data_IF_902202333437
#
_entry.id   IF_902202333437
#
_cell.length_a   1.000
_cell.length_b   1.000
_cell.length_c   1.000
_cell.angle_alpha   90.00
_cell.angle_beta   90.00
_cell.angle_gamma   90.00
#
_symmetry.space_group_name_H-M   'P 1'
#
loop_
_entity.id
_entity.type
_entity.pdbx_description
1 polymer ?
#
# COMPACT_ATOMS: atom_id res chain seq x y z
N UNK A 1 15.15 -16.01 20.53
CA UNK A 1 15.97 -17.28 20.68
C UNK A 1 16.74 -17.38 19.49
N UNK A 2 17.94 -17.08 19.62
CA UNK A 2 18.77 -16.55 18.32
C UNK A 2 18.88 -18.09 17.57
N UNK A 3 17.88 -17.56 16.61
CA UNK A 3 18.06 -18.95 15.15
C UNK A 3 19.82 -18.26 14.32
N UNK A 4 20.82 -18.96 14.88
CA UNK A 4 21.81 -18.84 14.02
C UNK A 4 21.84 -19.14 12.15
N UNK A 5 22.07 -18.53 11.29
CA UNK A 5 22.21 -18.86 10.25
C UNK A 5 23.04 -20.30 10.09
N UNK A 6 22.85 -21.13 9.33
CA UNK A 6 22.93 -22.52 9.09
C UNK A 6 23.93 -21.71 7.91
N UNK A 7 25.49 -21.70 7.56
CA UNK A 7 25.68 -22.09 6.14
C UNK A 7 25.56 -23.43 5.10
N UNK A 8 24.33 -23.27 4.56
CA UNK A 8 24.21 -24.05 3.14
C UNK A 8 24.84 -24.01 2.68
N UNK A 9 25.47 -24.87 1.39
CA UNK A 9 26.59 -25.11 0.21
C UNK A 9 26.34 -24.29 -0.75
N UNK A 10 27.18 -23.52 -1.45
CA UNK A 10 27.23 -22.92 -2.89
C UNK A 10 26.44 -21.84 -3.07
N UNK A 11 27.19 -20.44 -2.44
CA UNK A 11 26.63 -18.98 -3.23
C UNK A 11 25.85 -19.42 -4.89
N UNK A 12 24.77 -19.38 -4.91
CA UNK A 12 24.22 -19.12 -6.34
C UNK A 12 24.25 -17.95 -6.71
N UNK A 13 25.12 -17.45 -7.54
CA UNK A 13 24.92 -16.42 -8.35
C UNK A 13 23.48 -16.69 -8.67
N UNK A 14 23.08 -14.76 -8.76
CA UNK A 14 21.43 -14.99 -9.12
C UNK A 14 21.21 -15.29 -10.65
N UNK A 15 20.37 -16.08 -10.92
CA UNK A 15 19.59 -16.17 -12.27
C UNK A 15 18.37 -16.07 -12.20
N UNK A 16 17.47 -15.45 -12.84
CA UNK A 16 16.06 -15.69 -13.15
C UNK A 16 15.93 -17.40 -13.29
N UNK A 17 14.69 -17.53 -11.97
CA UNK A 17 14.40 -18.91 -11.96
C UNK A 17 13.21 -19.37 -12.95
N UNK A 18 13.15 -20.84 -13.39
CA UNK A 18 11.80 -21.35 -14.32
C UNK A 18 11.27 -22.20 -13.59
N UNK A 19 10.19 -22.68 -13.75
CA UNK A 19 9.79 -23.84 -12.84
C UNK A 19 10.54 -24.81 -12.28
N UNK A 20 11.23 -25.63 -13.49
CA UNK A 20 12.12 -26.21 -13.28
C UNK A 20 13.17 -26.34 -12.65
N UNK A 21 13.73 -25.22 -12.82
CA UNK A 21 14.96 -24.92 -11.85
C UNK A 21 14.51 -24.59 -10.24
N UNK A 22 13.24 -24.28 -10.41
CA UNK A 22 12.40 -23.28 -9.09
C UNK A 22 12.29 -24.82 -8.07
N UNK A 23 11.20 -25.98 -8.93
CA UNK A 23 11.94 -26.85 -8.37
C UNK A 23 12.90 -27.99 -7.84
N UNK A 24 14.20 -27.58 -8.83
CA UNK A 24 15.27 -28.57 -8.17
C UNK A 24 16.07 -27.73 -6.92
N UNK A 25 15.47 -26.49 -6.92
CA UNK A 25 16.29 -24.89 -5.95
C UNK A 25 15.16 -25.73 -4.61
N UNK A 26 14.70 -25.40 -4.48
CA UNK A 26 13.44 -25.97 -3.39
C UNK A 26 13.41 -27.42 -2.95
N UNK A 27 13.92 -28.93 -3.89
CA UNK A 27 13.72 -29.40 -3.44
C UNK A 27 15.73 -29.36 -2.24
N UNK A 28 16.43 -28.62 -2.40
CA UNK A 28 17.44 -28.62 -1.88
C UNK A 28 17.59 -28.05 -0.54
N UNK A 29 15.87 -27.98 0.08
CA UNK A 29 15.32 -27.12 1.51
C UNK A 29 14.60 -27.58 2.01
N UNK A 30 14.55 -28.73 3.38
CA UNK A 30 14.47 -29.37 3.53
C UNK A 30 12.88 -28.94 4.79
N UNK A 31 13.04 -27.83 5.07
CA UNK A 31 11.85 -27.32 5.66
C UNK A 31 10.41 -27.43 4.42
N UNK A 32 11.05 -27.00 3.46
CA UNK A 32 10.38 -26.13 2.60
C UNK A 32 9.55 -27.96 1.92
N UNK A 33 10.58 -28.75 1.59
CA UNK A 33 9.92 -30.24 1.09
C UNK A 33 9.09 -30.64 2.04
N UNK A 34 9.26 -30.60 3.80
CA UNK A 34 8.65 -31.37 4.41
C UNK A 34 7.25 -30.31 4.31
N UNK A 35 6.98 -28.93 4.43
CA UNK A 35 5.75 -27.87 4.20
C UNK A 35 5.06 -28.54 2.96
N UNK A 36 5.52 -28.78 1.59
CA UNK A 36 4.91 -29.47 0.35
C UNK A 36 4.48 -30.86 0.64
N UNK A 37 5.19 -31.37 0.86
CA UNK A 37 4.70 -33.10 1.18
C UNK A 37 5.40 -33.55 -0.22
N UNK A 38 5.28 -34.81 -0.47
CA UNK A 38 5.29 -35.66 -1.64
C UNK A 38 6.41 -35.70 -1.92
N UNK A 39 7.01 -36.16 -3.53
CA UNK A 39 8.42 -36.03 -3.75
C UNK A 39 8.37 -34.82 -4.67
N UNK A 40 9.66 -33.96 -4.79
CA UNK A 40 10.19 -33.13 -6.19
C UNK A 40 9.55 -33.04 -7.40
N UNK A 41 9.26 -34.18 -7.79
CA UNK A 41 8.94 -34.47 -9.17
C UNK A 41 7.77 -34.61 -9.15
N UNK A 42 6.65 -34.64 -8.15
CA UNK A 42 5.25 -34.35 -8.25
C UNK A 42 4.76 -33.12 -7.91
N UNK A 43 5.43 -31.95 -7.57
CA UNK A 43 5.29 -31.09 -7.44
C UNK A 43 4.27 -30.43 -8.75
N UNK A 44 3.50 -29.34 -8.34
CA UNK A 44 2.72 -28.52 -9.39
C UNK A 44 3.66 -27.28 -9.45
N UNK A 45 3.94 -26.51 -9.92
CA UNK A 45 4.84 -25.15 -10.24
C UNK A 45 3.70 -24.18 -11.19
N UNK A 46 3.25 -23.04 -10.98
CA UNK A 46 3.01 -22.06 -12.04
C UNK A 46 3.08 -20.77 -11.83
N UNK A 47 3.57 -19.84 -12.65
CA UNK A 47 4.02 -18.33 -12.42
C UNK A 47 2.10 -17.91 -12.65
N UNK A 48 2.06 -17.15 -11.70
CA UNK A 48 0.76 -16.49 -11.47
C UNK A 48 0.86 -15.05 -11.68
N UNK A 49 2.09 -14.61 -11.61
CA UNK A 49 2.50 -12.43 -10.73
C UNK A 49 1.73 -12.32 -12.17
N UNK A 50 0.50 -11.05 -11.58
CA UNK A 50 -0.41 -10.04 -11.97
C UNK A 50 0.70 -8.47 -12.21
N UNK A 51 1.32 -8.77 -10.82
CA UNK A 51 1.85 -7.65 -10.46
C UNK A 51 3.02 -6.59 -11.37
N UNK A 52 3.59 -5.57 -11.12
CA UNK A 52 4.30 -4.91 -11.86
C UNK A 52 5.59 -5.15 -11.49
N UNK A 53 6.29 -5.60 -10.79
CA UNK A 53 8.04 -6.06 -10.45
C UNK A 53 7.99 -6.96 -10.30
N UNK A 54 7.59 -8.11 -10.11
CA UNK A 54 8.15 -9.61 -10.02
C UNK A 54 8.12 -10.51 -10.49
N UNK A 55 8.36 -11.93 -10.49
CA UNK A 55 7.93 -12.89 -10.52
C UNK A 55 6.97 -13.91 -9.05
N UNK A 56 5.95 -14.46 -9.60
CA UNK A 56 5.21 -14.99 -8.61
C UNK A 56 5.24 -16.06 -8.85
N UNK A 57 5.67 -17.52 -8.23
CA UNK A 57 4.97 -18.99 -8.46
C UNK A 57 4.16 -19.25 -7.37
N UNK A 58 3.38 -19.73 -7.57
CA UNK A 58 2.88 -20.64 -6.62
C UNK A 58 3.07 -22.26 -6.80
N UNK A 59 3.73 -22.75 -5.91
CA UNK A 59 4.04 -24.04 -5.93
C UNK A 59 2.99 -25.00 -4.92
N UNK A 60 2.82 -26.13 -5.47
CA UNK A 60 1.86 -27.11 -4.18
C UNK A 60 2.59 -28.60 -4.09
N UNK A 61 2.26 -29.12 -3.13
CA UNK A 61 2.88 -30.70 -3.18
C UNK A 61 1.40 -31.19 -2.69
N UNK A 62 1.46 -32.50 -1.96
CA UNK A 62 0.49 -33.08 -1.59
C UNK A 62 -0.26 -33.18 -0.12
N UNK A 63 0.77 -31.90 0.28
CA UNK A 63 0.38 -31.63 1.88
C UNK A 63 -0.03 -29.81 1.86
N UNK A 64 0.62 -29.38 1.40
CA UNK A 64 0.55 -27.94 0.98
C UNK A 64 0.88 -27.20 -0.06
N UNK A 65 0.99 -25.94 0.14
CA UNK A 65 1.46 -24.82 -0.80
C UNK A 65 2.22 -23.94 -0.55
N UNK A 66 3.00 -23.46 -1.26
CA UNK A 66 4.03 -21.88 -0.98
C UNK A 66 3.46 -20.77 -2.21
N UNK A 67 4.05 -19.74 -2.04
CA UNK A 67 4.05 -18.62 -2.80
C UNK A 67 5.86 -18.57 -2.30
N UNK A 68 6.25 -18.47 -4.14
CA UNK A 68 7.52 -17.60 -4.17
C UNK A 68 7.86 -17.03 -4.87
N UNK A 69 8.16 -15.56 -4.31
CA UNK A 69 8.43 -14.67 -4.56
C UNK A 69 9.92 -14.44 -5.28
N UNK A 70 10.22 -13.99 -7.00
CA UNK A 70 11.39 -14.07 -7.23
C UNK A 70 11.68 -12.13 -7.66
N UNK A 71 12.39 -11.39 -7.49
CA UNK A 71 12.84 -10.17 -7.91
C UNK A 71 13.86 -10.30 -9.46
N UNK A 72 13.15 -9.52 -10.45
CA UNK A 72 14.22 -9.23 -11.52
C UNK A 72 14.69 -7.82 -11.76
N UNK A 73 15.80 -7.78 -12.40
CA UNK A 73 17.16 -6.45 -12.59
C UNK A 73 16.11 -5.98 -13.00
N UNK A 74 14.58 -5.55 -13.47
CA UNK A 74 14.14 -4.43 -14.03
C UNK A 74 12.75 -4.42 -13.41
N UNK A 75 11.92 -3.55 -14.45
CA UNK A 75 10.27 -3.18 -13.74
C UNK A 75 9.99 -4.08 -14.88
N UNK A 76 9.08 -4.99 -14.25
CA UNK A 76 8.01 -6.20 -14.81
C UNK A 76 7.23 -5.40 -15.79
N UNK A 77 6.49 -4.55 -15.62
CA UNK A 77 5.66 -3.42 -16.30
C UNK A 77 6.02 -3.24 -17.65
N UNK A 78 7.56 -2.73 -17.36
CA UNK A 78 8.02 -1.92 -18.44
C UNK A 78 9.11 -2.83 -19.74
N UNK A 79 9.70 -3.41 -18.88
CA UNK A 79 10.67 -4.25 -19.37
C UNK A 79 11.87 -4.23 -18.89
N UNK A 80 12.90 -4.58 -19.75
CA UNK A 80 14.61 -4.50 -19.28
C UNK A 80 15.31 -3.34 -19.70
N UNK A 81 14.20 -2.02 -20.41
CA UNK A 81 14.70 -0.91 -20.37
C UNK A 81 15.15 0.31 -19.14
N UNK A 82 13.76 -0.45 -18.15
CA UNK A 82 13.91 -0.05 -17.16
C UNK A 82 14.83 -0.38 -15.63
N UNK A 83 16.07 -0.74 -15.29
CA UNK A 83 16.87 -1.61 -14.72
C UNK A 83 16.22 -1.04 -13.05
N UNK A 84 16.22 -2.24 -12.00
CA UNK A 84 15.79 -2.06 -11.01
C UNK A 84 16.34 -3.05 -10.01
N UNK A 85 17.14 -2.81 -8.64
CA UNK A 85 18.12 -3.20 -8.05
C UNK A 85 17.00 -4.37 -7.31
N UNK A 86 17.78 -5.47 -7.82
CA UNK A 86 17.63 -6.79 -6.96
C UNK A 86 17.25 -6.49 -5.05
N UNK A 87 17.73 -6.01 -4.73
CA UNK A 87 17.72 -5.63 -3.58
C UNK A 87 16.43 -4.96 -2.72
N UNK A 88 15.37 -4.84 -3.53
CA UNK A 88 13.86 -4.56 -2.94
C UNK A 88 13.45 -5.73 -2.17
N UNK A 89 14.33 -7.57 -2.61
CA UNK A 89 13.41 -8.42 -2.36
C UNK A 89 14.55 -8.69 -1.06
N UNK A 90 15.45 -7.77 -0.30
CA UNK A 90 15.83 -8.15 0.91
C UNK A 90 14.77 -7.06 1.69
N UNK A 91 14.20 -5.75 1.18
CA UNK A 91 13.82 -4.77 2.32
C UNK A 91 12.38 -5.09 2.34
N UNK A 92 12.12 -5.95 1.35
CA UNK A 92 10.38 -6.35 1.23
C UNK A 92 10.63 -8.08 2.36
N UNK A 93 11.39 -8.62 2.49
CA UNK A 93 12.25 -9.79 3.38
C UNK A 93 11.85 -9.12 4.84
N UNK A 94 12.53 -8.27 5.55
CA UNK A 94 12.82 -7.34 6.68
C UNK A 94 11.24 -6.81 6.83
N UNK A 95 10.92 -6.02 5.69
CA UNK A 95 9.06 -5.58 6.16
C UNK A 95 8.01 -6.62 6.50
N UNK A 96 8.26 -7.75 5.73
CA UNK A 96 7.72 -8.70 5.91
C UNK A 96 7.58 -9.57 7.21
N UNK A 97 9.37 -9.59 8.12
CA UNK A 97 9.57 -10.32 9.35
C UNK A 97 9.18 -9.28 10.43
N UNK A 98 9.39 -7.74 10.14
CA UNK A 98 8.97 -6.70 11.09
C UNK A 98 7.44 -6.74 11.64
N UNK A 99 6.59 -6.46 10.37
CA UNK A 99 5.06 -6.65 10.43
C UNK A 99 4.58 -8.18 10.57
N UNK A 100 5.06 -9.25 10.81
CA UNK A 100 4.83 -10.11 11.23
C UNK A 100 4.69 -10.01 12.85
N UNK A 101 5.98 -9.89 13.34
CA UNK A 101 6.35 -9.79 14.87
C UNK A 101 5.00 -8.10 15.39
N UNK A 102 4.70 -7.42 14.78
CA UNK A 102 4.07 -6.35 15.13
C UNK A 102 2.09 -6.79 15.05
N UNK A 103 1.99 -7.29 13.69
CA UNK A 103 0.65 -7.60 13.77
C UNK A 103 0.52 -8.62 12.76
N UNK A 104 0.74 -9.49 13.78
CA UNK A 104 0.79 -11.58 13.58
C UNK A 104 -0.64 -11.70 12.89
N UNK A 105 -0.26 -12.59 11.65
CA UNK A 105 -1.98 -13.21 10.87
C UNK A 105 -2.29 -12.36 10.26
N UNK A 106 -1.70 -10.72 9.98
CA UNK A 106 -1.67 -9.93 9.49
C UNK A 106 -1.18 -9.96 7.91
N UNK A 107 -0.20 -10.66 7.99
CA UNK A 107 0.55 -10.36 7.05
C UNK A 107 0.97 -12.51 6.92
N UNK A 108 2.13 -12.37 5.45
CA UNK A 108 1.73 -13.96 4.55
C UNK A 108 3.33 -14.43 5.85
N UNK A 109 3.25 -15.65 6.34
CA UNK A 109 4.43 -16.40 7.06
C UNK A 109 5.76 -15.80 6.11
N UNK A 110 6.66 -16.01 6.53
CA UNK A 110 8.15 -16.11 5.58
C UNK A 110 8.62 -17.43 5.89
N UNK A 111 8.47 -18.37 4.59
CA UNK A 111 9.33 -19.78 5.31
C UNK A 111 10.79 -19.35 4.78
N UNK A 112 11.11 -19.22 3.82
CA UNK A 112 12.51 -18.83 3.00
C UNK A 112 12.95 -17.47 2.73
N UNK A 113 14.15 -17.22 2.31
CA UNK A 113 14.34 -16.01 1.65
C UNK A 113 16.45 -16.48 1.22
N UNK A 114 16.31 -15.79 0.12
CA UNK A 114 17.43 -15.83 -0.49
C UNK A 114 17.78 -14.87 -0.96
N UNK A 115 18.89 -13.66 -0.45
CA UNK A 115 19.32 -12.84 -0.87
C UNK A 115 20.06 -12.97 -1.51
N UNK A 116 20.98 -13.43 -2.49
CA UNK A 116 21.80 -14.13 -3.84
C UNK A 116 20.64 -14.00 -4.90
N UNK A 117 19.87 -14.77 -4.95
CA UNK A 117 18.77 -14.99 -5.60
C UNK A 117 17.70 -14.01 -5.83
N UNK A 118 17.54 -13.02 -4.60
CA UNK A 118 16.34 -12.20 -4.90
C UNK A 118 14.79 -12.44 -4.40
N UNK A 119 15.07 -13.96 -3.83
CA UNK A 119 14.05 -14.83 -3.46
C UNK A 119 13.28 -14.94 -2.44
N UNK A 120 12.12 -15.16 -2.20
CA UNK A 120 11.08 -15.01 -0.62
C UNK A 120 10.47 -16.04 -0.87
N UNK A 121 9.86 -17.22 -0.21
CA UNK A 121 9.02 -18.18 -0.01
C UNK A 121 8.16 -17.90 1.13
N UNK A 122 6.94 -17.90 0.48
CA UNK A 122 6.00 -17.68 1.69
C UNK A 122 4.86 -18.18 1.85
N UNK A 123 3.67 -18.44 2.99
CA UNK A 123 2.63 -18.83 2.83
C UNK A 123 1.89 -18.77 2.14
N UNK A 124 1.29 -19.46 1.36
CA UNK A 124 0.24 -19.55 0.20
C UNK A 124 -0.98 -18.89 0.12
N UNK A 125 -1.55 -17.77 0.06
CA UNK A 125 -2.96 -17.03 0.91
C UNK A 125 -3.88 -17.67 -0.10
N UNK A 126 -4.47 -19.02 0.14
CA UNK A 126 -6.00 -19.36 -0.29
C UNK A 126 -7.01 -19.66 0.31
N UNK A 127 -7.87 -19.16 0.40
CA UNK A 127 -9.03 -18.91 -0.74
C UNK A 127 -8.73 -17.58 -1.25
N UNK A 128 -7.69 -16.65 -0.71
CA UNK A 128 -8.03 -15.28 -1.03
C UNK A 128 -7.73 -14.64 -2.03
N UNK A 129 -8.48 -13.58 -2.49
CA UNK A 129 -8.40 -12.85 -3.73
C UNK A 129 -7.40 -11.74 -3.09
N UNK A 130 -7.23 -10.88 -4.38
CA UNK A 130 -6.64 -9.76 -4.63
C UNK A 130 -7.74 -8.76 -4.12
N UNK A 131 -7.96 -7.84 -3.11
CA UNK A 131 -9.07 -7.35 -2.75
C UNK A 131 -9.88 -6.27 -3.61
N UNK A 132 -8.88 -5.77 -4.36
CA UNK A 132 -9.29 -4.74 -5.83
C UNK A 132 -10.04 -5.57 -6.87
N UNK A 133 -10.03 -6.63 -6.66
CA UNK A 133 -10.89 -7.67 -7.89
C UNK A 133 -12.39 -7.79 -7.09
N UNK A 134 -12.43 -8.09 -5.85
CA UNK A 134 -13.20 -8.27 -4.95
C UNK A 134 -14.47 -7.13 -4.88
N UNK A 135 -13.44 -5.77 -4.81
CA UNK A 135 -14.26 -4.21 -4.85
C UNK A 135 -15.01 -4.00 -5.94
N UNK A 136 -14.43 -4.48 -7.25
CA UNK A 136 -15.10 -4.81 -8.38
C UNK A 136 -16.38 -5.50 -8.88
N UNK A 137 -15.99 -6.69 -8.15
CA UNK A 137 -17.45 -7.27 -8.06
C UNK A 137 -18.08 -7.01 -6.87
N UNK A 138 -18.47 -5.75 -6.60
CA UNK A 138 -19.24 -5.26 -5.46
C UNK A 138 -19.07 -5.81 -4.35
N UNK A 139 -18.56 -7.13 -3.70
CA UNK A 139 -18.39 -7.93 -2.65
C UNK A 139 -18.21 -7.41 -1.47
N UNK A 140 -18.46 -7.51 -0.23
CA UNK A 140 -18.53 -6.59 0.54
C UNK A 140 -17.09 -7.65 2.09
N UNK A 141 -16.37 -7.23 2.53
CA UNK A 141 -15.34 -7.31 3.51
C UNK A 141 -15.52 -7.22 4.78
N UNK A 142 -16.63 -7.98 5.84
CA UNK A 142 -16.78 -7.45 6.94
C UNK A 142 -15.58 -6.76 8.19
N UNK A 143 -14.80 -8.04 7.81
CA UNK A 143 -13.46 -8.26 8.60
C UNK A 143 -12.36 -7.08 8.64
N UNK A 144 -12.44 -6.50 7.33
CA UNK A 144 -11.31 -5.71 6.74
C UNK A 144 -11.28 -4.10 7.77
N UNK A 145 -12.35 -3.77 8.07
CA UNK A 145 -12.29 -1.91 8.67
C UNK A 145 -11.20 -3.04 9.94
N UNK A 146 -11.69 -3.83 10.90
CA UNK A 146 -10.99 -4.56 12.36
C UNK A 146 -9.55 -4.47 12.09
N UNK A 147 -9.23 -5.42 10.47
CA UNK A 147 -8.11 -6.17 10.40
C UNK A 147 -6.83 -5.06 9.64
N UNK A 148 -7.25 -4.34 8.90
CA UNK A 148 -6.60 -3.52 8.45
C UNK A 148 -6.13 -2.05 9.57
N UNK A 149 -7.29 -1.56 10.19
CA UNK A 149 -7.17 -0.74 11.05
C UNK A 149 -5.86 -1.34 12.27
N UNK A 150 -6.11 -2.33 12.91
CA UNK A 150 -4.79 -3.37 13.63
C UNK A 150 -3.68 -3.25 12.70
N UNK A 151 -3.79 -3.57 11.40
CA UNK A 151 -2.29 -3.60 10.87
C UNK A 151 -1.84 -2.19 11.12
N UNK A 152 -2.22 -1.32 10.36
CA UNK A 152 -2.04 0.24 10.46
C UNK A 152 -1.22 1.10 11.82
N UNK A 153 -2.44 0.39 12.91
CA UNK A 153 -2.03 1.43 14.09
C UNK A 153 -1.08 0.40 14.68
N UNK A 154 -0.70 -0.70 14.88
CA UNK A 154 0.27 -1.69 14.88
C UNK A 154 2.14 -1.44 14.33
N UNK A 155 1.86 -1.51 13.41
CA UNK A 155 3.23 -1.27 12.16
C UNK A 155 3.72 0.10 12.38
N UNK A 156 2.71 1.13 12.20
CA UNK A 156 2.80 2.39 11.97
C UNK A 156 3.26 3.14 13.89
N UNK A 157 2.55 2.22 14.82
CA UNK A 157 3.03 2.46 16.28
C UNK A 157 4.27 2.54 16.43
N UNK A 158 4.11 1.30 16.84
CA UNK A 158 5.29 0.63 17.33
C UNK A 158 6.87 0.91 16.37
N UNK A 159 6.78 1.11 15.46
CA UNK A 159 7.92 1.63 14.56
C UNK A 159 8.77 2.91 14.40
N UNK A 160 7.72 3.96 15.38
CA UNK A 160 7.68 5.48 15.66
C UNK A 160 8.70 5.57 16.74
N UNK A 161 9.07 6.82 16.74
CA UNK A 161 9.53 7.67 17.99
C UNK A 161 8.55 7.43 19.04
N UNK A 162 7.04 7.29 19.24
CA UNK A 162 6.29 7.24 20.16
C UNK A 162 6.98 5.62 20.91
N UNK A 163 7.21 4.77 20.39
CA UNK A 163 7.58 3.30 20.83
C UNK A 163 8.90 2.92 20.86
N UNK A 164 9.56 3.40 20.08
CA UNK A 164 11.17 3.01 20.20
C UNK A 164 12.16 4.38 20.94
N UNK A 165 13.17 3.94 21.08
CA UNK A 165 14.49 4.90 21.35
C UNK A 165 14.96 5.25 20.54
N UNK A 166 16.00 6.62 20.52
CA UNK A 166 16.80 6.83 19.27
C UNK A 166 17.40 6.74 18.58
N UNK A 167 18.34 5.18 19.51
CA UNK A 167 18.99 4.35 18.78
C UNK A 167 18.02 3.13 17.62
N UNK A 168 17.68 2.55 18.14
CA UNK A 168 16.71 1.64 17.51
C UNK A 168 15.74 2.51 16.27
N UNK A 169 15.45 3.60 16.20
CA UNK A 169 15.00 4.50 15.39
C UNK A 169 15.93 4.33 14.49
N UNK A 170 17.12 5.24 14.83
CA UNK A 170 18.06 5.42 13.24
C UNK A 170 18.51 4.28 13.00
N UNK A 171 18.97 2.76 13.90
CA UNK A 171 19.44 2.12 13.15
C UNK A 171 18.26 1.32 12.38
N UNK A 172 16.89 1.47 12.55
CA UNK A 172 16.05 1.17 11.38
C UNK A 172 15.66 2.10 10.23
N UNK A 173 16.39 3.50 10.49
CA UNK A 173 16.58 4.11 9.33
C UNK A 173 17.52 3.70 8.58
N UNK A 174 18.83 3.42 8.93
CA UNK A 174 20.11 2.48 8.38
C UNK A 174 19.93 1.51 7.59
N UNK A 175 19.25 0.77 8.22
CA UNK A 175 18.60 -0.66 7.66
C UNK A 175 17.54 -0.27 6.20
N UNK A 176 16.57 0.95 6.14
CA UNK A 176 16.25 0.62 4.77
C UNK A 176 16.58 2.09 4.24
N UNK A 177 17.62 2.83 4.37
CA UNK A 177 18.25 4.30 3.88
C UNK A 177 18.24 3.38 2.64
N UNK A 178 18.98 2.36 2.26
CA UNK A 178 19.45 1.48 1.32
C UNK A 178 17.98 1.63 -0.04
N UNK A 179 16.88 1.39 0.61
CA UNK A 179 15.64 1.09 -0.75
C UNK A 179 15.39 2.16 -1.43
N UNK A 180 16.73 2.92 -1.36
CA UNK A 180 16.71 4.73 -2.29
C UNK A 180 16.08 4.25 -4.01
N UNK A 181 16.19 3.26 -4.48
CA UNK A 181 15.76 3.38 -5.69
C UNK A 181 14.66 3.17 -5.62
N UNK A 182 12.96 2.48 -5.10
CA UNK A 182 11.90 2.55 -5.00
C UNK A 182 11.24 3.61 -4.04
N UNK A 183 11.87 4.46 -3.14
CA UNK A 183 11.42 5.45 -3.01
C UNK A 183 11.92 6.32 -4.08
N UNK A 184 12.97 6.84 -5.03
CA UNK A 184 11.98 7.47 -6.31
C UNK A 184 11.87 7.21 -7.06
N UNK A 185 11.18 5.78 -7.51
CA UNK A 185 10.06 5.69 -8.53
C UNK A 185 8.53 6.50 -7.58
N UNK A 186 8.79 5.99 -6.38
CA UNK A 186 7.45 6.48 -6.08
C UNK A 186 7.65 8.35 -6.03
N UNK A 187 8.81 8.95 -5.74
CA UNK A 187 8.99 10.44 -6.01
C UNK A 187 8.60 10.98 -7.26
N UNK A 188 9.10 10.04 -8.25
CA UNK A 188 8.50 10.32 -9.62
C UNK A 188 7.61 10.10 -9.96
N UNK A 189 6.73 9.23 -9.73
CA UNK A 189 5.54 8.76 -10.39
C UNK A 189 4.63 8.82 -9.79
N UNK A 190 4.59 8.81 -8.57
CA UNK A 190 3.72 9.76 -7.08
C UNK A 190 3.51 11.64 -7.23
N UNK A 191 4.52 11.85 -7.10
CA UNK A 191 4.88 13.39 -6.73
C UNK A 191 5.39 14.29 -7.68
N UNK A 192 5.60 13.92 -9.38
CA UNK A 192 6.38 14.53 -9.99
C UNK A 192 5.55 14.61 -11.50
N UNK A 193 5.57 13.13 -12.11
CA UNK A 193 5.30 12.63 -13.22
C UNK A 193 3.71 12.95 -13.73
N UNK A 194 3.14 13.17 -12.54
CA UNK A 194 1.22 13.55 -13.07
C UNK A 194 1.17 14.82 -13.38
N UNK A 195 2.00 15.69 -13.04
CA UNK A 195 1.99 17.14 -12.76
C UNK A 195 2.70 17.81 -13.80
N UNK A 196 3.15 16.81 -15.18
CA UNK A 196 4.22 17.67 -16.23
C UNK A 196 3.95 17.05 -17.64
N UNK A 197 4.57 17.29 -18.26
CA UNK A 197 4.58 16.26 -19.52
C UNK A 197 6.02 14.89 -19.04
N UNK A 198 5.44 13.82 -19.61
CA UNK A 198 6.45 12.83 -19.12
C UNK A 198 5.75 11.84 -19.58
N UNK A 199 6.93 11.19 -20.48
CA UNK A 199 6.54 10.24 -21.69
C UNK A 199 5.62 9.18 -20.96
N UNK A 200 5.46 8.59 -19.81
CA UNK A 200 5.19 7.28 -19.31
C UNK A 200 3.25 7.84 -18.89
N UNK A 201 3.38 9.05 -19.01
CA UNK A 201 1.78 9.48 -18.68
C UNK A 201 0.72 9.49 -19.26
N UNK A 202 -0.10 8.42 -18.97
CA UNK A 202 -1.30 8.15 -19.93
C UNK A 202 -2.96 8.38 -19.39
N UNK A 203 -3.80 8.87 -19.95
CA UNK A 203 -5.41 9.06 -19.21
C UNK A 203 -6.03 8.47 -20.61
N UNK A 204 -7.60 8.56 -20.04
CA UNK A 204 -8.59 8.22 -21.27
C UNK A 204 -9.03 9.13 -21.72
N UNK A 205 -8.09 9.12 -23.09
CA UNK A 205 -7.81 10.15 -24.04
C UNK A 205 -9.53 9.76 -25.45
N UNK A 206 -9.63 11.20 -26.02
CA UNK A 206 -9.57 12.67 -25.93
C UNK A 206 -10.14 12.45 -24.54
N UNK A 207 -10.85 12.08 -24.04
CA UNK A 207 -11.83 13.12 -22.54
C UNK A 207 -11.20 13.54 -21.69
N UNK A 208 -9.94 13.19 -21.05
CA UNK A 208 -9.65 14.01 -20.16
C UNK A 208 -8.07 14.44 -20.89
N UNK A 209 -8.33 15.23 -21.51
CA UNK A 209 -7.07 16.04 -22.56
C UNK A 209 -7.00 16.91 -21.73
N UNK A 210 -8.13 17.67 -21.57
CA UNK A 210 -8.22 19.03 -21.21
C UNK A 210 -7.89 19.03 -19.73
N UNK A 211 -8.36 18.34 -19.43
CA UNK A 211 -8.25 17.57 -17.62
C UNK A 211 -6.39 17.66 -16.96
N UNK A 212 -6.10 16.82 -18.25
CA UNK A 212 -4.54 16.49 -17.59
C UNK A 212 -3.80 17.41 -18.44
N UNK A 213 -4.21 18.75 -19.33
CA UNK A 213 -3.41 20.03 -19.41
C UNK A 213 -3.65 20.94 -18.21
N UNK A 214 -5.17 20.46 -18.18
CA UNK A 214 -5.40 21.49 -16.40
C UNK A 214 -4.32 21.31 -15.47
N UNK A 215 -4.36 20.26 -14.82
CA UNK A 215 -3.28 19.84 -14.36
C UNK A 215 -1.75 20.00 -14.34
N UNK A 216 -1.35 20.25 -15.42
CA UNK A 216 0.22 20.36 -15.60
C UNK A 216 0.04 22.40 -15.35
N UNK A 217 -0.78 22.86 -15.42
CA UNK A 217 -0.76 24.55 -15.30
C UNK A 217 -1.02 24.84 -14.12
N UNK A 218 -1.87 23.47 -13.16
CA UNK A 218 -2.45 24.10 -11.76
C UNK A 218 -0.92 24.46 -10.62
N UNK A 219 -0.51 25.84 -10.62
CA UNK A 219 0.74 26.09 -9.81
C UNK A 219 0.40 26.02 -8.62
N UNK A 220 -0.82 26.27 -7.79
CA UNK A 220 -1.28 25.86 -6.77
C UNK A 220 -0.94 24.34 -5.88
N UNK A 221 -1.50 23.47 -7.04
CA UNK A 221 -1.49 21.83 -6.74
C UNK A 221 -0.21 21.32 -7.09
N UNK A 222 0.94 22.05 -7.71
CA UNK A 222 2.51 22.20 -8.02
C UNK A 222 3.01 22.42 -6.56
N UNK A 223 2.85 23.42 -6.01
CA UNK A 223 3.21 23.65 -4.71
C UNK A 223 2.65 22.60 -3.23
N UNK A 224 1.50 22.14 -3.48
CA UNK A 224 0.58 21.24 -2.51
C UNK A 224 1.57 19.69 -2.38
N UNK A 225 1.48 19.57 -4.13
CA UNK A 225 1.86 18.18 -4.19
C UNK A 225 3.68 18.20 -3.81
N UNK A 226 4.36 19.08 -3.87
CA UNK A 226 5.48 19.49 -3.85
C UNK A 226 5.83 19.52 -2.09
N UNK A 227 5.02 19.71 -1.62
CA UNK A 227 5.30 19.76 0.28
C UNK A 227 5.14 18.10 0.36
N UNK A 228 4.23 17.78 0.00
CA UNK A 228 4.13 16.39 0.32
C UNK A 228 5.09 15.18 0.04
N UNK A 229 5.33 16.01 -1.20
CA UNK A 229 7.32 15.21 -1.66
C UNK A 229 8.33 15.37 -1.08
N UNK A 230 8.71 16.63 -0.07
CA UNK A 230 9.16 16.97 0.61
C UNK A 230 9.09 16.31 2.12
N UNK A 231 7.51 16.32 2.43
CA UNK A 231 7.43 14.97 3.44
C UNK A 231 7.62 13.96 3.27
N UNK A 232 7.73 13.24 2.01
CA UNK A 232 8.23 12.09 2.15
C UNK A 232 9.34 11.98 1.74
N UNK A 233 10.18 12.60 1.51
CA UNK A 233 11.54 12.61 1.60
C UNK A 233 12.57 12.82 2.90
N UNK A 234 12.33 13.61 3.60
CA UNK A 234 12.45 13.92 4.31
C UNK A 234 12.06 13.71 6.61
N UNK A 235 10.49 12.41 6.17
CA UNK A 235 9.57 12.69 8.02
C UNK A 235 9.75 11.28 7.91
N UNK A 236 10.75 10.67 8.45
CA UNK A 236 10.87 9.11 8.86
C UNK A 236 9.85 9.11 10.30
N UNK A 237 8.69 8.82 10.22
CA UNK A 237 7.77 8.95 11.29
C UNK A 237 7.68 7.35 11.52
N UNK A 238 7.56 6.45 10.45
CA UNK A 238 7.45 5.21 11.14
C UNK A 238 7.83 4.13 9.69
N UNK A 239 8.08 2.69 9.91
CA UNK A 239 8.29 2.22 9.26
C UNK A 239 7.12 1.71 8.29
N UNK A 240 7.10 2.69 6.76
CA UNK A 240 6.11 2.81 6.29
C UNK A 240 5.74 1.39 5.16
N UNK A 241 4.90 0.44 4.85
CA UNK A 241 4.55 -0.47 3.90
C UNK A 241 5.13 0.05 2.43
N UNK A 242 4.61 1.50 2.15
CA UNK A 242 5.35 1.95 1.04
C UNK A 242 4.66 1.85 -0.14
N UNK A 243 3.86 0.94 -0.37
CA UNK A 243 2.24 0.76 -1.52
C UNK A 243 1.23 0.04 -0.96
N UNK A 244 0.82 0.19 0.02
CA UNK A 244 -0.46 0.14 0.70
C UNK A 244 -1.68 0.03 -0.05
N UNK A 245 -2.14 -0.34 -1.41
CA UNK A 245 -3.30 -0.23 -1.70
C UNK A 245 -3.95 -1.10 -2.31
N UNK A 246 -5.06 -1.47 -2.48
CA UNK A 246 -6.03 -2.49 -2.20
C UNK A 246 -6.22 -3.69 -3.25
N UNK A 247 -4.71 -2.95 -4.48
CA UNK A 247 -4.13 -4.27 -4.76
C UNK A 247 -3.02 -5.16 -4.14
N UNK A 248 -2.92 -4.64 -2.75
CA UNK A 248 -1.74 -5.02 -1.57
C UNK A 248 -2.25 -5.87 -0.39
N UNK A 249 -3.52 -5.64 -0.64
CA UNK A 249 -4.42 -6.46 -0.23
C UNK A 249 -5.09 -7.96 -0.58
N UNK A 250 -5.23 -8.93 0.18
CA UNK A 250 -5.62 -10.08 0.28
C UNK A 250 -6.58 -10.29 1.04
N UNK A 251 -7.88 -10.88 0.56
CA UNK A 251 -9.10 -10.55 1.67
C UNK A 251 -9.84 -12.12 1.38
N UNK A 252 -10.62 -12.78 2.14
CA UNK A 252 -11.95 -13.70 2.29
C UNK A 252 -13.14 -12.73 2.69
N UNK A 253 -14.08 -13.55 2.99
CA UNK A 253 -15.33 -12.54 3.75
C UNK A 253 -14.66 -12.86 5.50
N UNK A 254 -13.82 -13.25 5.85
CA UNK A 254 -13.26 -13.07 7.26
C UNK A 254 -11.76 -13.13 7.48
N UNK A 255 -11.04 -13.06 6.69
CA UNK A 255 -9.60 -12.77 6.79
C UNK A 255 -9.52 -11.60 5.64
N UNK A 256 -8.01 -10.56 6.23
CA UNK A 256 -7.42 -9.89 5.70
C UNK A 256 -5.84 -9.83 5.85
N UNK A 257 -5.36 -9.96 4.77
CA UNK A 257 -3.94 -10.06 4.44
C UNK A 257 -2.40 -9.48 4.03
N UNK A 258 -1.97 -8.49 4.47
CA UNK A 258 -1.48 -7.29 3.51
C UNK A 258 -0.13 -8.23 3.28
N UNK A 259 0.27 -7.84 1.84
CA UNK A 259 1.26 -8.41 1.13
C UNK A 259 2.22 -6.98 0.13
N UNK A 260 3.59 -7.43 -0.38
CA UNK A 260 3.89 -6.89 -0.91
C UNK A 260 4.71 -5.67 -0.59
N UNK A 261 5.49 -5.40 0.79
CA UNK A 261 6.24 -4.47 1.34
C UNK A 261 7.54 -4.12 0.78
N UNK A 262 7.61 -4.11 -0.63
CA UNK A 262 8.98 -4.14 -1.39
C UNK A 262 9.06 -2.79 -1.53
N UNK A 263 8.29 -1.57 -1.45
CA UNK A 263 8.52 -0.09 -1.12
C UNK A 263 9.25 0.41 0.30
N UNK A 264 9.12 -0.22 1.20
CA UNK A 264 9.22 -0.51 3.10
C UNK A 264 10.21 0.66 2.77
N UNK A 265 10.12 1.37 3.46
CA UNK A 265 11.18 2.63 4.13
C UNK A 265 10.37 3.44 5.44
N UNK A 266 11.19 3.92 6.40
CA UNK A 266 10.92 4.88 6.83
C UNK A 266 10.67 6.41 6.02
N UNK A 267 9.23 6.40 6.71
CA UNK A 267 8.76 7.64 5.63
C UNK A 267 7.55 8.27 6.72
N UNK A 268 6.93 9.40 6.26
CA UNK A 268 5.31 9.78 6.57
C UNK A 268 4.23 8.12 6.73
N UNK A 269 3.62 8.45 8.26
CA UNK A 269 2.62 7.48 8.57
C UNK A 269 1.28 7.55 7.43
N UNK A 270 0.64 9.02 7.35
CA UNK A 270 -0.02 9.65 6.22
C UNK A 270 0.29 8.70 5.00
N UNK A 271 1.25 8.09 4.83
CA UNK A 271 1.40 7.78 3.20
C UNK A 271 0.65 6.74 2.95
N UNK A 272 0.83 5.52 4.08
CA UNK A 272 0.28 4.14 4.07
C UNK A 272 -1.63 4.25 3.74
N UNK A 273 -1.63 4.95 4.95
CA UNK A 273 -3.18 5.35 5.26
C UNK A 273 -3.87 6.30 4.44
N UNK A 274 -2.91 7.62 3.63
CA UNK A 274 -3.65 7.98 2.48
C UNK A 274 -3.71 6.63 1.25
N UNK A 275 -2.86 5.61 1.51
CA UNK A 275 -2.78 4.82 0.02
C UNK A 275 -4.06 3.70 -0.13
N UNK A 276 -4.63 3.52 1.23
CA UNK A 276 -5.95 2.34 1.81
C UNK A 276 -6.84 3.05 1.59
N UNK A 277 -7.28 4.88 1.85
CA UNK A 277 -8.19 5.95 1.85
C UNK A 277 -8.67 5.87 0.63
N UNK A 278 -7.14 6.16 -0.20
CA UNK A 278 -7.66 7.09 -2.00
C UNK A 278 -8.08 5.47 -2.82
N UNK A 279 -7.25 4.12 -2.76
CA UNK A 279 -7.98 3.51 -3.10
C UNK A 279 -9.42 2.64 -2.59
N UNK A 280 -9.88 2.96 -1.52
CA UNK A 280 -11.04 3.07 -1.27
C UNK A 280 -12.02 3.77 -2.11
N UNK A 281 -11.87 5.36 -2.47
CA UNK A 281 -12.34 6.34 -2.82
C UNK A 281 -12.61 6.34 -4.03
N UNK A 282 -11.20 5.87 -4.84
CA UNK A 282 -11.32 5.11 -6.27
C UNK A 282 -12.16 4.22 -6.50
N UNK A 283 -12.67 2.81 -5.98
CA UNK A 283 -13.44 1.95 -5.85
C UNK A 283 -15.24 2.71 -5.83
N UNK A 284 -15.63 3.95 -4.99
CA UNK A 284 -16.73 4.18 -4.43
C UNK A 284 -17.08 5.08 -5.95
N UNK A 285 -16.00 5.92 -6.73
CA UNK A 285 -15.83 6.81 -7.58
C UNK A 285 -16.03 5.89 -9.22
N UNK A 286 -15.66 4.26 -8.91
CA UNK A 286 -15.40 3.54 -10.43
C UNK A 286 -17.01 2.76 -9.96
N UNK A 287 -17.66 2.62 -9.13
CA UNK A 287 -18.92 1.84 -9.03
C UNK A 287 -19.89 2.11 -9.58
N UNK A 288 -19.73 3.23 -10.32
CA UNK A 288 -20.67 3.71 -11.21
C UNK A 288 -20.91 2.95 -12.54
N UNK A 289 -19.42 2.75 -12.88
CA UNK A 289 -19.12 2.55 -14.38
C UNK A 289 -19.10 0.81 -14.35
N UNK A 290 -19.15 0.30 -13.20
CA UNK A 290 -19.69 -1.21 -13.16
C UNK A 290 -21.02 -1.93 -13.01
N UNK A 291 -21.46 -0.35 -12.75
CA UNK A 291 -23.36 -0.54 -12.80
C UNK A 291 -24.06 -1.34 -13.88
N UNK A 292 -24.60 -2.51 -13.84
CA UNK A 292 -25.60 -2.96 -14.80
C UNK A 292 -26.70 -2.64 -15.45
N UNK A 293 -27.48 -2.36 -13.92
CA UNK A 293 -28.82 -1.44 -13.55
C UNK A 293 -28.76 -0.27 -13.23
N UNK A 294 -29.35 0.70 -12.87
CA UNK A 294 -29.16 1.77 -11.98
C UNK A 294 -29.72 1.60 -10.78
N UNK A 295 -28.91 1.91 -9.55
CA UNK A 295 -28.77 1.75 -8.62
C UNK A 295 -28.27 -0.07 -8.17
N UNK A 296 -28.35 -0.74 -8.67
CA UNK A 296 -27.99 -1.88 -8.22
C UNK A 296 -26.69 -2.04 -7.60
N UNK A 297 -25.62 -0.75 -7.20
CA UNK A 297 -24.38 -0.65 -6.65
C UNK A 297 -24.98 0.24 -5.20
N UNK A 298 -26.00 0.36 -5.34
CA UNK A 298 -26.10 1.63 -4.29
C UNK A 298 -25.76 1.30 -2.63
N UNK A 299 -26.16 0.02 -2.13
CA UNK A 299 -25.96 -0.52 -1.41
C UNK A 299 -24.73 -0.77 -0.79
N UNK A 300 -23.78 -1.13 -1.85
CA UNK A 300 -22.27 -1.55 -1.77
C UNK A 300 -21.31 0.11 -1.79
N UNK A 301 -22.19 0.50 -2.35
CA UNK A 301 -21.45 2.35 -2.21
C UNK A 301 -21.54 2.85 -1.02
N UNK A 302 -22.70 2.46 -0.20
CA UNK A 302 -23.24 3.24 0.89
C UNK A 302 -22.06 2.40 2.08
N UNK A 303 -21.88 1.05 1.72
CA UNK A 303 -20.94 0.29 2.24
C UNK A 303 -19.06 0.70 2.78
N UNK A 304 -18.92 1.05 1.12
CA UNK A 304 -17.88 1.63 1.15
C UNK A 304 -17.34 2.84 1.70
N UNK A 305 -18.41 3.94 1.84
CA UNK A 305 -18.26 5.02 2.19
C UNK A 305 -18.28 4.47 3.89
N UNK A 306 -19.38 3.55 4.40
CA UNK A 306 -19.20 3.25 5.93
C UNK A 306 -17.25 2.63 6.14
N UNK A 307 -16.93 1.66 5.18
CA UNK A 307 -15.72 1.51 5.33
C UNK A 307 -14.57 2.31 5.27
N UNK A 308 -14.85 3.52 4.44
CA UNK A 308 -13.31 4.85 4.23
C UNK A 308 -13.80 5.04 6.19
N UNK A 309 -14.82 5.23 6.55
CA UNK A 309 -15.03 6.19 7.68
C UNK A 309 -14.26 4.94 9.04
N UNK A 310 -14.76 4.19 8.64
CA UNK A 310 -14.63 3.10 9.58
C UNK A 310 -12.66 2.60 9.79
N UNK A 311 -11.94 2.66 8.61
CA UNK A 311 -10.40 2.84 8.53
C UNK A 311 -9.81 3.66 9.37
N UNK A 312 -10.17 4.91 9.47
CA UNK A 312 -10.08 6.08 9.89
C UNK A 312 -10.35 5.95 11.52
N UNK A 313 -11.59 5.84 11.74
CA UNK A 313 -11.85 5.68 13.30
C UNK A 313 -11.21 4.87 14.07
N UNK A 314 -11.17 3.89 13.49
CA UNK A 314 -10.69 2.53 14.45
C UNK A 314 -9.24 2.66 14.01
N UNK A 315 -8.80 3.31 13.28
CA UNK A 315 -7.46 3.19 13.02
C UNK A 315 -7.17 3.99 14.09
N UNK A 316 -7.40 5.90 14.62
CA UNK A 316 -7.02 6.52 15.15
C UNK A 316 -7.51 6.23 16.87
N UNK A 317 -8.52 5.16 16.93
CA UNK A 317 -8.99 4.54 17.90
C UNK A 317 -8.02 3.05 18.67
N UNK A 318 -7.14 3.06 17.82
CA UNK A 318 -6.43 1.91 18.35
C UNK A 318 -4.98 2.65 18.28
N UNK A 319 -4.65 3.60 17.73
CA UNK A 319 -3.22 4.39 17.77
C UNK A 319 -3.32 4.65 18.76
N UNK A 320 -4.53 5.46 19.38
CA UNK A 320 -4.47 6.21 21.11
C UNK A 320 -4.43 5.65 21.65
N UNK A 321 -5.28 4.32 21.80
CA UNK A 321 -4.54 3.63 22.85
C UNK A 321 -3.27 2.45 22.39
N UNK A 322 -2.87 2.60 22.42
CA UNK A 322 -1.45 2.31 21.81
C UNK A 322 -0.58 3.43 22.34
N UNK A 323 -0.71 4.50 22.29
CA UNK A 323 0.04 6.08 22.73
C UNK A 323 -0.57 5.95 24.74
N UNK A 324 -1.42 5.84 24.69
CA UNK A 324 -1.58 5.27 26.28
C UNK A 324 -0.99 4.65 27.01
N UNK A 325 -1.18 3.39 26.24
CA UNK A 325 -0.75 2.18 27.51
C UNK A 325 1.08 1.42 26.75
N UNK A 326 1.38 2.08 25.68
CA UNK A 326 2.27 1.08 25.10
C UNK A 326 3.60 2.35 24.56
N UNK A 327 3.64 3.32 25.39
CA UNK A 327 4.62 4.67 25.11
C UNK A 327 5.95 4.46 25.63
N UNK A 328 6.67 4.33 25.24
CA UNK A 328 7.67 4.14 26.01
C UNK A 328 8.92 4.54 24.83
N UNK A 329 9.21 5.20 24.32
CA UNK A 329 9.79 5.93 22.71
C UNK A 329 10.16 7.48 23.48
N UNK A 330 11.50 7.89 22.85
CA UNK A 330 11.66 9.04 23.26
C UNK A 330 10.87 10.82 22.93
N UNK A 331 10.20 10.19 21.59
CA UNK A 331 9.66 11.52 21.41
C UNK A 331 8.67 12.32 22.10
N UNK A 332 7.60 11.80 23.18
CA UNK A 332 6.99 12.24 23.59
C UNK A 332 7.52 11.67 25.43
N UNK A 333 8.44 12.35 26.27
CA UNK A 333 8.68 11.92 27.59
C UNK A 333 7.90 12.30 28.97
N UNK A 334 7.62 11.25 29.25
CA UNK A 334 6.36 10.73 30.41
C UNK A 334 6.81 12.02 31.32
N UNK A 335 8.14 11.97 31.95
CA UNK A 335 8.48 13.18 32.68
C UNK A 335 8.13 14.48 32.50
N UNK A 336 8.05 14.91 31.54
CA UNK A 336 7.47 16.47 31.18
C UNK A 336 6.04 16.61 31.51
N UNK A 337 5.74 15.73 31.71
CA UNK A 337 3.79 15.56 31.12
C UNK A 337 3.04 15.19 33.10
N UNK A 338 4.46 15.27 34.04
CA UNK A 338 3.95 15.35 35.06
C UNK A 338 2.35 15.55 36.10
N UNK A 339 1.82 14.69 36.73
CA UNK A 339 0.89 15.52 37.57
C UNK A 339 -0.19 15.50 36.30
N UNK A 340 -1.70 16.08 37.15
CA UNK A 340 -3.27 15.98 36.59
C UNK A 340 -3.12 17.02 35.25
N UNK A 341 -2.51 17.92 35.49
CA UNK A 341 -2.03 18.84 34.46
C UNK A 341 -1.50 18.95 33.26
N UNK A 342 -0.17 18.01 33.45
CA UNK A 342 0.87 17.28 32.73
C UNK A 342 0.25 16.21 31.30
N UNK A 343 -0.83 15.58 32.28
CA UNK A 343 -1.51 14.35 31.55
C UNK A 343 -2.71 14.87 30.64
N UNK A 344 -3.21 16.17 30.91
CA UNK A 344 -4.71 16.76 30.23
C UNK A 344 -4.03 17.17 29.10
N UNK A 345 -2.24 17.89 29.44
CA UNK A 345 -1.87 18.33 28.20
C UNK A 345 -1.57 17.55 27.08
N UNK A 346 -1.08 16.25 27.58
CA UNK A 346 -0.29 15.46 26.68
C UNK A 346 -1.84 14.84 26.47
N UNK A 347 -2.82 14.22 26.97
CA UNK A 347 -4.07 14.18 26.01
C UNK A 347 -4.64 15.13 24.48
N UNK A 348 -4.32 16.49 24.88
CA UNK A 348 -4.96 17.30 24.30
C UNK A 348 -3.90 17.42 23.47
N UNK A 349 -2.08 16.96 22.96
CA UNK A 349 -1.30 16.97 21.98
C UNK A 349 -1.56 16.00 21.42
N UNK A 350 -2.19 14.40 21.45
CA UNK A 350 -2.39 13.69 21.02
C UNK A 350 -3.65 13.58 20.06
N UNK A 351 -4.78 14.35 20.63
CA UNK A 351 -5.36 14.68 19.38
C UNK A 351 -4.69 15.76 18.41
N UNK A 352 -3.88 16.91 18.80
CA UNK A 352 -3.81 17.48 18.04
C UNK A 352 -2.54 16.84 16.80
N UNK A 353 -1.28 15.86 17.34
CA UNK A 353 -0.58 15.11 16.82
C UNK A 353 -2.07 13.88 15.82
N UNK A 354 -2.71 13.45 16.08
CA UNK A 354 -3.88 12.78 14.98
C UNK A 354 -4.34 13.58 13.62
N UNK A 355 -4.70 14.66 14.32
CA UNK A 355 -5.18 16.06 13.85
C UNK A 355 -4.21 16.07 12.50
N UNK A 356 -3.29 16.59 12.72
CA UNK A 356 -1.53 16.58 11.77
C UNK A 356 -1.98 15.40 11.29
N UNK A 357 -1.52 14.26 11.41
CA UNK A 357 -1.26 13.11 11.01
C UNK A 357 -2.94 12.72 10.10
N UNK A 358 -4.37 13.30 10.15
CA UNK A 358 -5.28 12.86 9.01
C UNK A 358 -5.02 14.04 8.14
N UNK A 359 -4.31 15.18 8.39
CA UNK A 359 -4.10 16.24 7.24
C UNK A 359 -3.10 15.61 6.16
N UNK A 360 -2.10 15.36 6.50
CA UNK A 360 -1.25 14.16 5.26
C UNK A 360 -1.89 13.06 5.17
N UNK A 361 -2.74 12.22 5.40
CA UNK A 361 -3.28 11.18 5.17
C UNK A 361 -4.27 11.67 3.83
N UNK A 362 -5.15 12.68 4.24
CA UNK A 362 -5.94 13.30 3.13
C UNK A 362 -5.39 13.35 2.09
N UNK A 363 -3.78 14.11 2.11
CA UNK A 363 -3.02 14.81 1.24
C UNK A 363 -2.60 13.70 0.41
N UNK A 364 -2.11 12.66 0.67
CA UNK A 364 -1.38 11.73 0.41
C UNK A 364 -2.79 10.64 -0.48
N UNK A 365 -3.50 10.53 0.02
CA UNK A 365 -4.74 9.91 -0.56
C UNK A 365 -4.86 10.48 -2.04
N UNK A 366 -5.04 11.93 -2.08
CA UNK A 366 -5.42 12.78 -3.02
C UNK A 366 -4.08 12.60 -4.24
N UNK A 367 -2.93 12.37 -3.97
CA UNK A 367 -1.77 12.30 -4.27
C UNK A 367 -2.04 10.85 -4.84
N UNK A 368 -1.97 9.71 -4.15
CA UNK A 368 -2.48 8.42 -4.94
C UNK A 368 -3.66 8.55 -5.79
N UNK A 369 -4.90 9.17 -5.76
CA UNK A 369 -6.07 9.01 -6.58
C UNK A 369 -5.31 9.58 -8.24
N UNK A 370 -4.69 11.07 -8.05
CA UNK A 370 -3.89 11.37 -9.18
C UNK A 370 -2.92 10.90 -10.32
N UNK A 371 -2.02 10.40 -9.39
CA UNK A 371 -1.37 9.48 -10.29
C UNK A 371 -2.11 7.99 -10.58
N UNK A 372 -3.04 7.67 -10.54
CA UNK A 372 -3.48 6.40 -10.36
C UNK A 372 -4.53 6.69 -11.99
N UNK A 373 -4.64 8.21 -12.26
CA UNK A 373 -5.41 8.45 -13.38
C UNK A 373 -4.90 9.16 -14.54
N UNK A 374 -3.66 10.15 -14.05
CA UNK A 374 -2.39 10.74 -15.18
C UNK A 374 -1.48 10.13 -15.32
N UNK A 375 -0.88 9.38 -14.71
CA UNK A 375 0.76 8.68 -14.49
C UNK A 375 0.35 7.19 -14.84
N UNK A 376 1.84 6.49 -15.01
CA UNK A 376 2.02 5.52 -16.03
C UNK A 376 1.28 3.74 -15.04
N UNK A 377 0.63 3.63 -13.85
CA UNK A 377 0.69 2.64 -13.45
C UNK A 377 -1.09 3.08 -12.81
N UNK A 378 -1.79 2.73 -13.65
CA UNK A 378 -3.42 2.57 -13.54
C UNK A 378 -3.78 1.62 -12.89
N UNK A 379 -5.25 1.80 -12.22
CA UNK A 379 -5.99 0.77 -11.50
C UNK A 379 -6.98 0.07 -12.34
N UNK A 380 -7.13 -1.32 -11.97
CA UNK A 380 -8.60 -1.95 -12.89
C UNK A 380 -9.59 -1.71 -12.84
N UNK A 381 -9.79 -0.94 -11.06
CA UNK A 381 -11.32 -0.01 -10.96
C UNK A 381 -11.96 0.71 -11.74
N UNK A 382 -10.57 1.36 -12.58
CA UNK A 382 -11.21 2.34 -13.95
C UNK A 382 -11.04 1.27 -15.15
N UNK A 383 -9.93 0.99 -15.40
CA UNK A 383 -9.24 0.17 -16.55
C UNK A 383 -10.44 -1.33 -17.22
N UNK A 384 -11.34 -1.52 -16.39
CA UNK A 384 -11.93 -2.72 -16.40
C UNK A 384 -13.66 -2.07 -17.01
N UNK A 385 -13.62 -0.54 -16.99
CA UNK A 385 -14.70 -0.04 -16.97
C UNK A 385 -15.12 0.12 -19.11
N UNK A 386 -15.54 -1.15 -19.37
CA UNK A 386 -15.52 -0.78 -20.80
C UNK A 386 -15.96 0.66 -21.49
N UNK A 387 -16.87 1.09 -21.35
CA UNK A 387 -17.43 2.13 -22.22
C UNK A 387 -16.28 3.52 -21.49
N UNK A 388 -15.46 4.02 -22.37
CA UNK A 388 -14.12 5.23 -21.88
C UNK A 388 -14.96 5.92 -21.75
N UNK A 389 -15.95 6.88 -22.19
CA UNK A 389 -16.45 7.99 -21.59
C UNK A 389 -17.44 7.84 -20.45
N UNK A 390 -17.51 6.72 -20.21
CA UNK A 390 -18.47 6.13 -18.47
C UNK A 390 -16.79 6.17 -17.56
N UNK A 391 -15.88 5.20 -18.12
CA UNK A 391 -14.98 6.00 -17.71
C UNK A 391 -13.93 6.65 -17.02
N UNK A 392 -13.79 8.00 -17.89
CA UNK A 392 -13.34 9.11 -18.23
C UNK A 392 -14.60 10.21 -17.09
N UNK A 393 -15.84 9.74 -16.97
CA UNK A 393 -16.81 10.59 -16.07
C UNK A 393 -15.89 10.01 -14.31
N UNK A 394 -15.62 8.85 -14.61
CA UNK A 394 -15.53 8.31 -13.05
C UNK A 394 -14.41 9.01 -12.41
N UNK A 395 -13.42 8.99 -13.58
CA UNK A 395 -11.69 9.55 -13.49
C UNK A 395 -11.88 10.60 -13.05
N UNK A 396 -12.51 11.51 -14.13
CA UNK A 396 -12.74 13.41 -13.93
C UNK A 396 -13.10 13.21 -11.98
N UNK A 397 -14.53 12.97 -11.75
CA UNK A 397 -15.08 12.88 -10.55
C UNK A 397 -13.94 12.60 -9.18
N UNK A 398 -13.22 11.63 -9.53
CA UNK A 398 -12.06 10.99 -8.68
C UNK A 398 -10.96 12.23 -8.84
N UNK A 399 -10.47 12.82 -10.44
CA UNK A 399 -9.74 14.06 -10.11
C UNK A 399 -10.28 15.35 -9.16
N UNK A 400 -11.79 15.66 -9.46
CA UNK A 400 -11.77 16.94 -8.75
C UNK A 400 -12.11 16.93 -7.60
N UNK A 401 -12.11 15.19 -7.16
CA UNK A 401 -12.42 15.21 -5.31
C UNK A 401 -10.49 15.30 -5.02
N UNK A 402 -9.79 14.89 -6.12
CA UNK A 402 -8.47 14.86 -5.02
C UNK A 402 -7.94 16.08 -5.42
N UNK A 403 -8.10 16.53 -6.27
CA UNK A 403 -7.59 18.09 -6.36
C UNK A 403 -7.97 19.20 -4.70
N UNK A 404 -9.90 19.40 -5.19
CA UNK A 404 -10.36 19.46 -3.69
C UNK A 404 -9.16 19.23 -2.70
N UNK A 405 -9.50 17.92 -2.04
CA UNK A 405 -8.66 17.08 -1.10
C UNK A 405 -7.00 17.84 -0.88
N UNK A 406 -6.20 18.02 -1.99
CA UNK A 406 -5.12 18.59 -1.76
C UNK A 406 -5.49 19.82 -1.51
N UNK A 407 -5.86 20.78 -2.38
CA UNK A 407 -5.42 22.18 -2.39
C UNK A 407 -6.18 22.68 -0.56
N UNK A 408 -7.68 21.74 -0.30
CA UNK A 408 -8.36 22.12 0.66
C UNK A 408 -8.40 21.59 1.87
N UNK A 409 -6.91 20.72 1.83
CA UNK A 409 -7.02 19.83 3.14
C UNK A 409 -7.41 19.90 4.35
N UNK A 410 -6.68 21.37 4.78
CA UNK A 410 -7.11 21.98 6.01
C UNK A 410 -8.35 22.09 6.42
N UNK A 411 -9.42 22.14 5.55
CA UNK A 411 -10.62 22.27 4.92
C UNK A 411 -11.82 20.57 6.02
N UNK A 412 -10.68 19.66 5.33
CA UNK A 412 -11.37 18.16 5.37
C UNK A 412 -11.15 18.28 7.46
N UNK A 413 -11.47 18.53 8.15
CA UNK A 413 -11.53 18.34 9.53
C UNK A 413 -12.34 16.80 10.25
N UNK A 414 -12.77 16.37 9.18
CA UNK A 414 -13.23 14.67 9.94
C UNK A 414 -12.78 13.37 8.53
N UNK A 415 -13.05 12.29 8.36
CA UNK A 415 -13.34 11.83 7.30
C UNK A 415 -14.75 11.52 6.88
N UNK A 416 -15.57 11.96 7.84
CA UNK A 416 -16.77 12.49 7.13
C UNK A 416 -17.07 13.36 6.80
N UNK A 417 -15.82 14.45 6.02
CA UNK A 417 -16.25 15.49 5.21
C UNK A 417 -15.31 14.48 4.22
N UNK A 418 -14.79 14.04 3.84
CA UNK A 418 -13.81 13.47 2.75
C UNK A 418 -15.32 12.45 2.37
N UNK A 419 -15.87 11.55 2.93
CA UNK A 419 -17.33 11.01 2.44
C UNK A 419 -18.21 11.79 2.21
N UNK A 420 -17.94 12.71 2.62
CA UNK A 420 -19.25 13.75 2.14
C UNK A 420 -19.01 14.56 1.14
N UNK A 421 -17.83 15.00 0.82
CA UNK A 421 -16.94 15.23 -0.56
C UNK A 421 -17.13 14.44 -1.84
N UNK A 422 -16.95 13.08 -1.41
CA UNK A 422 -17.01 12.05 -2.66
C UNK A 422 -18.37 11.81 -3.02
N UNK A 423 -19.06 12.12 -1.90
CA UNK A 423 -20.79 11.58 -2.49
C UNK A 423 -21.07 13.11 -3.22
N UNK A 424 -20.83 14.31 -2.95
CA UNK A 424 -21.42 15.36 -3.57
C UNK A 424 -20.84 14.74 -5.13
N UNK A 425 -19.40 14.52 -5.48
CA UNK A 425 -18.89 14.92 -7.18
C UNK A 425 -19.48 13.36 -7.13
N UNK A 426 -19.88 12.37 -6.61
CA UNK A 426 -20.36 11.21 -7.31
C UNK A 426 -21.33 11.10 -8.45
N UNK A 427 -22.22 11.97 -8.52
CA UNK A 427 -23.32 12.82 -9.59
C UNK A 427 -22.60 14.24 -10.47
N UNK A 428 -21.70 14.66 -10.17
CA UNK A 428 -20.78 15.71 -10.88
C UNK A 428 -20.63 15.16 -12.11
N UNK A 429 -21.30 16.01 -13.22
CA UNK A 429 -21.01 15.69 -15.10
C UNK A 429 -19.58 16.42 -15.32
N UNK A 430 -18.72 15.83 -15.93
CA UNK A 430 -17.58 16.74 -16.59
C UNK A 430 -18.45 17.04 -17.74
N UNK A 431 -17.69 18.71 -18.32
CA UNK A 431 -17.59 18.92 -19.88
C UNK A 431 -16.61 18.55 -20.55
N UNK A 432 -16.71 17.51 -21.37
CA UNK A 432 -15.29 17.52 -22.30
C UNK A 432 -15.80 18.06 -23.38
N UNK A 433 -14.89 18.92 -23.81
CA UNK A 433 -14.38 19.35 -24.91
C UNK A 433 -15.02 18.35 -25.85
N UNK A 434 -15.31 18.50 -26.85
CA UNK A 434 -16.15 17.91 -28.35
C UNK A 434 -14.68 17.84 -29.56
#
# INVERSE_FOLDING_TARGET
MNLQAQPGSGQSQYRILRESDLRDYLAGLPAIVAHLGGAPADWSISEVGDGNLNLVFIVKGTSGGIAVKQALPYVRLVGESWPLPLSRAHYEHLALVHQARLAPKLVPAVLHHDGPLALTAMELLEPHIIMRKGLIDATRYPRFVEDISTFLAQTLFFSSDLALSAAEKKEGVAAFAGNHALCKITEDLIFTDPYRIAEQNRWTAPYLDATAAAFREDFELHVAISRLKLKFMASPEALIHGDLHTGSIMVTERETRVIDPEFAFYGPMGFDIGAVIGNLIMAYLASAGHERTLGERASFEAWLLETIEGVWTEFSRKFLALWRNEARGDGYPVSLFAGEAGAARLEAERQDYMARLFQDTVGFAAAKIIRRILGLAHNIDFEWIADEKQRAICEARSLRLARRMMLEAPSFTTIGAVTGAAREVRNWQPEFVR
#
